data_IF_099568802021
#
_entry.id   IF_099568802021
#
_cell.length_a   1.000
_cell.length_b   1.000
_cell.length_c   1.000
_cell.angle_alpha   90.00
_cell.angle_beta   90.00
_cell.angle_gamma   90.00
#
_symmetry.space_group_name_H-M   'P 1'
#
loop_
_entity.id
_entity.type
_entity.pdbx_description
1 polymer ?
#
# COMPACT_ATOMS: atom_id res chain seq x y z
N UNK A 1 24.88 -19.64 29.46
CA UNK A 1 24.47 -19.09 28.84
C UNK A 1 23.25 -18.25 29.76
N UNK A 2 23.69 -17.17 29.53
CA UNK A 2 22.56 -15.94 30.64
C UNK A 2 20.66 -16.49 29.99
N UNK A 3 20.20 -17.19 29.12
CA UNK A 3 19.00 -17.32 28.34
C UNK A 3 17.98 -18.39 29.63
N UNK A 4 19.35 -19.01 30.49
CA UNK A 4 18.72 -20.85 30.42
C UNK A 4 17.85 -20.43 32.10
N UNK A 5 16.61 -19.48 32.23
CA UNK A 5 15.60 -20.04 33.00
C UNK A 5 14.67 -18.50 32.96
N UNK A 6 13.39 -18.75 32.09
CA UNK A 6 12.38 -18.02 32.01
C UNK A 6 11.49 -17.92 33.69
N UNK A 7 11.24 -16.78 34.07
CA UNK A 7 10.82 -16.80 35.89
C UNK A 7 9.05 -17.64 35.66
N UNK A 8 8.72 -17.90 36.83
CA UNK A 8 7.67 -18.62 36.69
C UNK A 8 6.56 -18.18 36.47
N UNK A 9 5.30 -18.20 35.44
CA UNK A 9 4.30 -17.49 35.37
C UNK A 9 3.38 -17.16 36.93
N UNK A 10 3.70 -16.15 36.88
CA UNK A 10 2.43 -15.46 37.98
C UNK A 10 1.20 -16.36 37.55
N UNK A 11 0.03 -16.54 38.71
CA UNK A 11 -1.63 -16.96 38.38
C UNK A 11 -2.00 -15.74 37.62
N UNK A 12 -2.88 -15.68 36.98
CA UNK A 12 -3.42 -14.49 36.61
C UNK A 12 -4.66 -13.87 37.81
N UNK A 13 -4.24 -12.82 38.47
CA UNK A 13 -4.75 -11.67 38.77
C UNK A 13 -5.68 -11.58 37.83
N UNK A 14 -7.38 -11.33 38.74
CA UNK A 14 -8.60 -10.60 38.22
C UNK A 14 -8.92 -11.15 36.84
N UNK A 15 -9.81 -11.12 36.46
CA UNK A 15 -10.58 -11.16 35.14
C UNK A 15 -10.61 -9.35 34.59
N UNK A 16 -10.61 -8.69 33.54
CA UNK A 16 -10.85 -7.58 33.23
C UNK A 16 -12.42 -7.36 33.61
N UNK A 17 -12.25 -6.29 34.22
CA UNK A 17 -13.69 -5.71 34.82
C UNK A 17 -14.73 -5.87 32.97
N UNK A 18 -16.08 -5.66 32.96
CA UNK A 18 -16.86 -5.97 32.26
C UNK A 18 -16.65 -4.36 31.63
N UNK A 19 -16.24 -4.36 30.26
CA UNK A 19 -16.52 -2.97 29.74
C UNK A 19 -17.91 -2.50 29.75
N UNK A 20 -18.05 -1.49 30.60
CA UNK A 20 -19.28 -0.78 30.50
C UNK A 20 -19.63 -0.38 28.77
N UNK A 21 -20.22 -1.39 28.33
CA UNK A 21 -21.47 -1.05 27.31
C UNK A 21 -22.55 -0.33 27.62
N UNK A 22 -22.47 0.74 26.62
CA UNK A 22 -22.89 1.92 26.84
C UNK A 22 -25.00 0.92 26.31
N UNK A 23 -25.43 0.94 26.94
CA UNK A 23 -26.97 0.23 26.48
C UNK A 23 -27.67 0.98 25.24
N UNK A 24 -26.98 2.54 24.97
CA UNK A 24 -27.69 3.20 24.05
C UNK A 24 -26.67 3.11 22.60
N UNK A 25 -25.72 2.01 22.53
CA UNK A 25 -24.87 1.68 21.54
C UNK A 25 -25.34 0.67 20.77
N UNK A 26 -26.62 0.89 20.68
CA UNK A 26 -27.25 -0.19 19.23
C UNK A 26 -27.07 -0.10 17.90
N UNK A 27 -25.69 0.22 17.65
CA UNK A 27 -25.69 0.36 16.08
C UNK A 27 -25.94 -0.70 15.32
N UNK A 28 -27.47 -0.09 14.51
CA UNK A 28 -28.59 -1.00 13.67
C UNK A 28 -27.30 -0.44 12.16
N UNK A 29 -26.52 -1.65 12.03
CA UNK A 29 -25.81 -1.29 10.21
C UNK A 29 -26.67 -1.59 9.34
N UNK A 30 -27.82 -1.96 9.78
CA UNK A 30 -29.18 -2.49 8.05
C UNK A 30 -29.62 -1.34 7.83
N UNK A 31 -29.70 0.17 8.90
CA UNK A 31 -30.01 1.21 8.37
C UNK A 31 -29.12 2.34 8.62
N UNK A 32 -29.34 3.10 7.43
CA UNK A 32 -28.32 3.99 6.96
C UNK A 32 -28.55 5.25 8.03
N UNK A 33 -28.02 6.30 8.76
CA UNK A 33 -28.26 7.54 9.58
C UNK A 33 -28.85 8.23 8.71
N UNK A 34 -29.56 9.22 9.40
CA UNK A 34 -30.41 10.67 8.44
C UNK A 34 -28.99 11.00 7.84
N UNK A 35 -29.66 11.56 6.45
CA UNK A 35 -28.24 12.39 5.36
C UNK A 35 -29.43 13.77 6.13
N UNK A 36 -28.84 14.62 6.34
CA UNK A 36 -28.95 15.58 6.25
C UNK A 36 -28.05 16.41 5.57
N UNK A 37 -29.52 17.13 4.37
CA UNK A 37 -28.74 18.01 3.38
C UNK A 37 -28.44 19.42 4.27
N UNK A 38 -27.27 20.00 3.95
CA UNK A 38 -26.48 20.97 4.16
C UNK A 38 -26.83 22.10 3.17
N UNK A 39 -27.72 23.24 3.67
CA UNK A 39 -27.90 24.06 2.32
C UNK A 39 -27.10 24.80 2.27
N UNK A 40 -27.12 25.14 0.76
CA UNK A 40 -25.83 25.29 0.14
C UNK A 40 -25.30 27.07 0.26
N UNK A 41 -26.68 27.47 0.90
CA UNK A 41 -26.28 28.96 1.53
C UNK A 41 -24.77 29.02 2.55
N UNK A 42 -24.99 27.96 3.28
CA UNK A 42 -23.26 28.47 4.27
C UNK A 42 -22.34 28.24 3.22
N UNK A 43 -22.34 28.03 1.73
CA UNK A 43 -20.96 27.68 1.35
C UNK A 43 -20.85 28.76 0.53
N UNK A 44 -21.93 30.13 -0.27
CA UNK A 44 -21.80 30.84 -0.40
C UNK A 44 -21.34 32.47 0.46
N UNK A 45 -21.29 32.48 1.86
CA UNK A 45 -21.29 33.07 2.43
C UNK A 45 -19.73 33.69 2.48
N UNK A 46 -19.14 32.40 2.60
CA UNK A 46 -17.44 32.72 2.69
C UNK A 46 -17.13 33.93 1.76
N UNK A 47 -17.36 33.66 0.40
CA UNK A 47 -16.72 34.25 -0.89
C UNK A 47 -17.64 35.62 -0.97
N UNK A 48 -18.39 35.16 -0.23
CA UNK A 48 -18.84 36.98 -0.76
C UNK A 48 -19.08 38.60 0.17
N UNK A 49 -17.42 37.98 1.05
CA UNK A 49 -16.63 38.93 1.61
C UNK A 49 -15.45 39.27 1.24
N UNK A 50 -14.93 40.43 0.53
CA UNK A 50 -14.12 41.11 -0.43
C UNK A 50 -13.12 40.54 0.89
N UNK A 51 -12.02 39.60 0.54
CA UNK A 51 -11.23 39.04 1.26
C UNK A 51 -9.76 40.45 0.53
N UNK A 52 -9.05 41.30 2.01
CA UNK A 52 -8.10 42.01 1.48
C UNK A 52 -7.11 40.78 1.63
N UNK A 53 -6.87 40.00 0.39
CA UNK A 53 -5.60 39.54 0.29
C UNK A 53 -4.52 39.98 0.63
N UNK A 54 -3.58 39.56 1.85
CA UNK A 54 -2.28 40.64 1.74
C UNK A 54 -1.37 39.87 0.92
N UNK A 55 -0.41 40.24 0.56
CA UNK A 55 0.20 40.07 -0.98
C UNK A 55 1.07 38.76 -0.18
N UNK A 56 0.77 37.65 -0.64
CA UNK A 56 1.42 36.45 -0.40
C UNK A 56 2.69 36.76 -0.87
N UNK A 57 3.88 36.67 -0.22
CA UNK A 57 5.17 36.48 -0.61
C UNK A 57 5.14 35.19 -1.63
N UNK A 58 5.21 35.23 -2.75
CA UNK A 58 5.66 34.46 -3.60
C UNK A 58 7.28 34.19 -3.36
N UNK A 59 7.61 33.25 -2.59
CA UNK A 59 8.79 32.91 -2.67
C UNK A 59 8.96 32.12 -3.94
N UNK A 60 10.08 32.98 -4.74
CA UNK A 60 10.45 32.52 -6.41
C UNK A 60 10.88 31.14 -6.04
N UNK A 61 10.88 29.81 -6.64
CA UNK A 61 11.53 28.72 -6.48
C UNK A 61 12.96 29.12 -6.47
N UNK A 62 13.77 28.84 -5.57
CA UNK A 62 15.32 28.84 -5.48
C UNK A 62 16.00 28.01 -6.62
N UNK A 63 16.24 28.83 -7.64
CA UNK A 63 17.10 28.94 -8.54
C UNK A 63 18.31 27.78 -8.86
N UNK A 64 18.41 27.26 -7.41
CA UNK A 64 19.43 26.66 -6.57
C UNK A 64 19.22 25.29 -6.60
N UNK A 65 17.38 24.72 -6.42
CA UNK A 65 17.39 23.16 -6.95
C UNK A 65 17.05 22.76 -8.86
N UNK A 66 17.72 23.75 -9.70
CA UNK A 66 17.46 23.28 -10.83
C UNK A 66 17.80 22.25 -10.51
N UNK A 67 17.07 20.86 -11.47
CA UNK A 67 17.12 19.63 -11.65
C UNK A 67 18.32 19.93 -13.10
N UNK A 68 19.50 19.09 -13.00
CA UNK A 68 20.41 19.63 -14.03
C UNK A 68 20.00 19.29 -15.11
N UNK A 69 19.96 19.77 -16.58
CA UNK A 69 19.99 19.20 -17.94
C UNK A 69 19.96 18.00 -17.98
N UNK A 70 21.40 17.43 -17.74
CA UNK A 70 21.68 16.11 -17.72
C UNK A 70 20.76 15.24 -17.46
N UNK A 71 20.08 15.56 -16.18
CA UNK A 71 18.74 14.66 -15.43
C UNK A 71 17.71 14.64 -16.15
N UNK A 72 17.46 15.80 -16.84
CA UNK A 72 16.05 15.93 -17.60
C UNK A 72 16.36 15.39 -19.17
N UNK A 73 17.50 15.57 -19.75
CA UNK A 73 18.13 14.54 -20.75
C UNK A 73 18.45 13.21 -20.56
N UNK A 74 18.32 12.88 -19.77
CA UNK A 74 18.47 11.43 -18.66
C UNK A 74 17.15 10.47 -18.91
N UNK A 75 16.09 11.90 -18.76
CA UNK A 75 14.24 10.84 -18.83
C UNK A 75 14.20 11.44 -20.23
N UNK A 76 14.55 12.35 -20.95
CA UNK A 76 13.80 12.36 -22.47
C UNK A 76 15.01 11.27 -23.29
N UNK A 77 15.52 10.94 -23.64
CA UNK A 77 16.38 9.71 -24.30
C UNK A 77 15.62 8.32 -23.77
N UNK A 78 14.82 8.02 -24.70
CA UNK A 78 13.85 6.61 -24.93
C UNK A 78 14.83 5.35 -24.92
N UNK A 79 16.43 5.30 -24.31
CA UNK A 79 17.32 4.66 -24.42
C UNK A 79 18.07 4.40 -22.60
N UNK A 80 17.06 5.34 -21.91
CA UNK A 80 17.14 5.52 -20.45
C UNK A 80 15.76 4.49 -20.31
N UNK A 81 15.59 2.98 -20.52
CA UNK A 81 15.23 2.20 -19.77
C UNK A 81 15.41 2.39 -18.43
N UNK A 82 14.36 2.76 -17.98
CA UNK A 82 13.89 3.43 -15.88
C UNK A 82 13.97 1.80 -15.65
N UNK A 83 15.64 1.73 -15.31
CA UNK A 83 15.65 0.61 -14.94
C UNK A 83 14.97 -0.17 -13.28
N UNK A 84 13.84 -0.45 -13.74
CA UNK A 84 13.04 -0.83 -13.41
C UNK A 84 13.24 -2.50 -13.39
N UNK A 85 13.53 -2.89 -14.51
CA UNK A 85 14.35 -4.59 -15.01
C UNK A 85 15.75 -4.67 -13.80
N UNK A 86 16.30 -3.74 -12.96
CA UNK A 86 17.94 -3.86 -11.89
C UNK A 86 16.98 -4.14 -10.56
N UNK A 87 15.84 -3.83 -10.73
CA UNK A 87 15.13 -4.27 -9.17
C UNK A 87 14.77 -5.62 -9.06
N UNK A 88 15.46 -6.15 -8.56
CA UNK A 88 14.80 -7.61 -8.35
C UNK A 88 13.49 -7.77 -7.57
N UNK A 89 12.73 -7.90 -8.46
CA UNK A 89 10.98 -7.66 -7.74
C UNK A 89 10.78 -8.79 -6.92
N UNK A 90 10.56 -7.97 -5.58
CA UNK A 90 10.30 -9.38 -4.58
C UNK A 90 9.78 -10.63 -5.03
N UNK A 91 9.86 -11.67 -4.55
CA UNK A 91 9.54 -13.27 -5.01
C UNK A 91 7.94 -13.24 -5.12
N UNK A 92 7.35 -12.16 -4.13
CA UNK A 92 5.62 -12.64 -3.75
C UNK A 92 5.24 -11.10 -5.17
N UNK A 93 5.89 -10.62 -5.45
CA UNK A 93 5.67 -9.79 -7.11
C UNK A 93 5.45 -10.02 -8.15
N UNK A 94 6.66 -11.27 -8.57
CA UNK A 94 6.95 -12.26 -9.44
C UNK A 94 5.69 -13.31 -9.42
N UNK A 95 5.22 -13.96 -8.26
CA UNK A 95 4.27 -14.97 -8.18
C UNK A 95 2.48 -14.32 -8.62
N UNK A 96 2.75 -12.62 -8.16
CA UNK A 96 1.48 -12.06 -8.62
C UNK A 96 1.53 -11.92 -10.04
N UNK A 97 2.74 -11.55 -10.45
CA UNK A 97 2.46 -11.39 -11.88
C UNK A 97 2.14 -12.77 -12.70
N UNK A 98 3.23 -13.84 -12.22
CA UNK A 98 2.60 -15.04 -13.07
C UNK A 98 1.01 -15.43 -13.31
N UNK A 99 0.39 -15.47 -11.51
CA UNK A 99 -1.15 -15.46 -11.12
C UNK A 99 -2.00 -14.64 -12.66
N UNK A 100 -1.84 -13.08 -12.74
CA UNK A 100 -2.33 -12.82 -14.32
C UNK A 100 -2.26 -13.14 -14.87
N UNK A 101 -0.68 -14.14 -15.37
CA UNK A 101 -0.52 -14.32 -16.83
C UNK A 101 -1.22 -15.78 -16.78
N UNK A 102 -1.35 -16.63 -15.82
CA UNK A 102 -2.37 -17.27 -15.76
C UNK A 102 -4.02 -17.01 -16.49
N UNK A 103 -4.52 -15.63 -15.74
CA UNK A 103 -5.70 -15.44 -15.85
C UNK A 103 -6.25 -15.11 -17.37
N UNK A 104 -4.77 -14.37 -17.64
CA UNK A 104 -4.50 -13.73 -19.39
C UNK A 104 -4.63 -15.28 -20.09
N UNK A 105 -4.39 -16.25 -19.77
CA UNK A 105 -4.08 -17.66 -20.61
C UNK A 105 -2.22 -18.04 -20.93
N UNK A 106 -1.71 -17.30 -20.72
CA UNK A 106 -0.85 -16.94 -21.10
C UNK A 106 0.32 -17.51 -20.14
N UNK A 107 0.45 -19.56 -20.34
CA UNK A 107 0.73 -20.25 -19.30
C UNK A 107 2.25 -20.50 -19.47
N UNK A 108 2.97 -20.15 -20.91
CA UNK A 108 4.17 -20.16 -21.44
C UNK A 108 5.04 -19.50 -20.02
N UNK A 109 4.92 -18.10 -20.53
CA UNK A 109 5.31 -16.81 -19.72
C UNK A 109 5.28 -17.08 -18.21
N UNK A 110 3.81 -17.95 -17.69
CA UNK A 110 4.07 -17.96 -16.38
C UNK A 110 4.71 -18.87 -15.79
N UNK A 111 4.82 -19.99 -16.46
CA UNK A 111 5.55 -21.37 -16.15
C UNK A 111 6.89 -20.68 -15.94
N UNK A 112 7.36 -19.90 -16.61
CA UNK A 112 8.87 -18.88 -16.80
C UNK A 112 9.40 -18.80 -15.79
N UNK A 113 8.61 -17.37 -15.16
CA UNK A 113 8.41 -16.88 -13.69
C UNK A 113 8.59 -17.99 -12.67
N UNK A 114 7.63 -18.48 -12.54
CA UNK A 114 7.21 -19.53 -11.58
C UNK A 114 8.60 -20.70 -11.15
N UNK A 115 9.38 -21.03 -12.54
CA UNK A 115 10.73 -21.22 -11.86
C UNK A 115 11.46 -20.89 -11.68
N UNK A 116 12.04 -19.32 -12.03
CA UNK A 116 12.63 -18.50 -11.50
C UNK A 116 12.30 -18.95 -10.08
N UNK A 117 11.80 -18.24 -9.42
CA UNK A 117 11.15 -18.39 -8.47
C UNK A 117 11.21 -19.84 -7.24
N UNK A 118 11.33 -20.53 -7.92
CA UNK A 118 11.46 -21.69 -7.09
C UNK A 118 12.92 -22.10 -7.22
N UNK A 119 13.88 -21.40 -7.75
CA UNK A 119 15.82 -21.38 -8.08
C UNK A 119 15.63 -20.15 -7.15
N UNK A 120 14.95 -19.76 -7.04
CA UNK A 120 15.98 -18.10 -6.53
C UNK A 120 15.62 -17.57 -4.60
N UNK A 121 14.34 -18.31 -4.84
CA UNK A 121 13.29 -17.93 -3.44
C UNK A 121 13.66 -18.46 -2.32
N UNK A 122 13.22 -18.50 -1.18
CA UNK A 122 13.23 -18.73 0.22
C UNK A 122 11.81 -20.08 -0.26
N UNK A 123 11.56 -21.21 1.24
CA UNK A 123 11.55 -22.54 0.57
C UNK A 123 9.48 -21.97 0.71
N UNK A 124 8.99 -21.14 1.31
CA UNK A 124 7.61 -20.24 1.72
C UNK A 124 7.01 -20.21 0.22
N UNK A 125 8.20 -19.45 -0.85
CA UNK A 125 7.66 -19.00 -2.09
C UNK A 125 7.86 -20.17 -3.36
N UNK A 126 8.77 -20.66 -2.60
CA UNK A 126 8.94 -21.82 -4.00
C UNK A 126 8.00 -22.98 -3.57
N UNK A 127 7.04 -23.17 -2.53
CA UNK A 127 6.46 -23.91 -2.18
C UNK A 127 4.75 -23.91 -3.10
N UNK A 128 4.95 -22.04 -2.78
CA UNK A 128 3.68 -21.64 -3.54
C UNK A 128 3.79 -21.81 -4.93
N UNK A 129 5.17 -21.17 -5.82
CA UNK A 129 5.05 -21.46 -7.08
C UNK A 129 4.97 -23.05 -7.38
N UNK A 130 4.92 -23.59 -6.22
CA UNK A 130 5.09 -25.31 -6.99
C UNK A 130 3.40 -25.67 -6.72
N UNK A 131 3.07 -25.14 -5.90
CA UNK A 131 1.51 -25.06 -5.89
C UNK A 131 0.54 -25.03 -7.67
N UNK A 132 1.03 -23.52 -7.63
CA UNK A 132 0.55 -23.00 -8.77
C UNK A 132 0.58 -23.33 -10.23
N UNK A 133 2.35 -23.95 -10.33
CA UNK A 133 2.59 -24.80 -11.54
C UNK A 133 2.06 -26.36 -12.11
N UNK A 134 1.69 -26.76 -10.30
CA UNK A 134 0.87 -28.29 -10.53
C UNK A 134 -0.37 -27.72 -11.09
N UNK A 135 -0.93 -26.80 -10.60
CA UNK A 135 -2.35 -26.14 -11.25
C UNK A 135 -2.49 -25.97 -12.42
N UNK A 136 -1.84 -25.24 -13.02
CA UNK A 136 -1.45 -25.33 -14.73
C UNK A 136 -0.64 -26.12 -15.35
N UNK A 137 -0.34 -27.37 -14.87
CA UNK A 137 0.57 -28.19 -15.80
C UNK A 137 -0.83 -29.32 -16.46
#
# INVERSE_FOLDING_TARGET
DPFDSPPPRAKPAAAPAPAEVDPGFSSDLTQLPEVFELSDEQFLSDFSEPEVVEPVEVLAPSAADGLSDDFLDSFMNDDADFDLLDLEEPPLSQINQAQVLIEDGDLESAREILQQIIDESDEEHRRMARELLANIS
#
